data_IF_680669371014
#
_entry.id   IF_680669371014
#
_cell.length_a   1.000
_cell.length_b   1.000
_cell.length_c   1.000
_cell.angle_alpha   90.00
_cell.angle_beta   90.00
_cell.angle_gamma   90.00
#
_symmetry.space_group_name_H-M   'P 1'
#
loop_
_entity.id
_entity.type
_entity.pdbx_description
1 polymer ?
#
# COMPACT_ATOMS: atom_id res chain seq x y z
N UNK A 1 -25.21 11.66 -8.14
CA UNK A 1 -25.28 10.63 -7.49
C UNK A 1 -23.94 10.17 -7.15
N UNK A 2 -23.67 10.02 -6.00
CA UNK A 2 -21.85 9.71 -5.11
C UNK A 2 -21.71 8.34 -5.82
N UNK A 3 -20.21 8.62 -6.27
CA UNK A 3 -19.47 7.60 -7.34
C UNK A 3 -19.52 6.02 -6.61
N UNK A 4 -20.03 5.31 -7.38
CA UNK A 4 -19.61 3.44 -6.77
C UNK A 4 -18.10 3.64 -7.01
N UNK A 5 -17.36 3.86 -6.23
CA UNK A 5 -16.15 2.96 -5.81
C UNK A 5 -15.67 1.85 -6.29
N UNK A 6 -16.84 0.58 -5.92
CA UNK A 6 -16.85 -0.72 -6.28
C UNK A 6 -16.99 -1.14 -7.36
N UNK A 7 -18.03 -1.19 -8.03
CA UNK A 7 -18.61 -0.91 -9.16
C UNK A 7 -17.06 -1.10 -10.15
N UNK A 8 -16.80 1.08 -10.17
CA UNK A 8 -15.55 1.02 -10.81
C UNK A 8 -14.10 0.53 -11.08
N UNK A 9 -14.17 0.01 -9.61
CA UNK A 9 -12.61 -0.98 -9.29
C UNK A 9 -13.34 -2.56 -10.33
N UNK A 10 -14.27 -2.83 -10.30
CA UNK A 10 -14.84 -4.11 -10.90
C UNK A 10 -14.24 -4.08 -12.37
N UNK A 11 -14.83 -2.76 -13.09
CA UNK A 11 -14.93 -2.35 -14.19
C UNK A 11 -13.41 -2.37 -14.99
N UNK A 12 -13.05 -1.73 -13.81
CA UNK A 12 -11.23 -1.43 -14.24
C UNK A 12 -10.38 -2.41 -14.24
N UNK A 13 -10.88 -3.36 -13.19
CA UNK A 13 -10.16 -4.88 -13.73
C UNK A 13 -10.29 -5.80 -14.72
N UNK A 14 -11.85 -5.39 -15.09
CA UNK A 14 -11.92 -6.18 -16.65
C UNK A 14 -11.21 -5.89 -17.61
N UNK A 15 -11.43 -3.99 -17.48
CA UNK A 15 -10.60 -3.69 -18.43
C UNK A 15 -9.05 -3.73 -18.74
N UNK A 16 -8.36 -3.83 -17.49
CA UNK A 16 -6.99 -4.40 -17.57
C UNK A 16 -6.87 -5.75 -18.07
N UNK A 17 -7.87 -6.78 -17.53
CA UNK A 17 -7.99 -8.19 -18.40
C UNK A 17 -7.95 -8.19 -19.93
N UNK A 18 -8.56 -7.21 -20.69
CA UNK A 18 -9.04 -7.40 -21.60
C UNK A 18 -7.38 -6.63 -21.86
N UNK A 19 -6.72 -5.65 -21.51
CA UNK A 19 -5.53 -5.06 -22.00
C UNK A 19 -4.07 -6.43 -22.47
N UNK A 20 -4.26 -7.73 -21.19
CA UNK A 20 -3.49 -8.60 -21.68
C UNK A 20 -3.83 -9.44 -22.36
N UNK A 21 -4.92 -9.30 -23.53
CA UNK A 21 -5.06 -10.16 -24.76
C UNK A 21 -4.43 -10.01 -25.80
N UNK A 22 -3.19 -10.96 -26.34
CA UNK A 22 -2.35 -10.58 -27.34
C UNK A 22 -3.30 -10.77 -28.37
N UNK A 23 -4.78 -9.99 -29.29
CA UNK A 23 -5.40 -10.29 -30.01
C UNK A 23 -5.20 -8.99 -31.02
N UNK A 24 -4.93 -9.90 -32.68
CA UNK A 24 -4.58 -9.15 -33.82
C UNK A 24 -5.97 -9.30 -34.83
N UNK A 25 -6.14 -8.28 -35.69
CA UNK A 25 -7.26 -7.67 -36.45
C UNK A 25 -8.39 -8.46 -36.45
N UNK A 26 -9.36 -9.20 -37.19
CA UNK A 26 -10.97 -9.78 -36.53
C UNK A 26 -10.96 -10.90 -35.52
N UNK A 27 -11.14 -10.32 -34.38
CA UNK A 27 -11.66 -11.15 -33.51
C UNK A 27 -12.89 -11.65 -33.24
N UNK A 28 -13.49 -12.60 -32.18
CA UNK A 28 -15.04 -12.95 -31.85
C UNK A 28 -15.47 -11.43 -31.53
N UNK A 29 -16.42 -11.42 -31.35
CA UNK A 29 -17.26 -10.20 -31.09
C UNK A 29 -17.51 -10.17 -29.52
N UNK A 30 -17.49 -10.58 -29.10
CA UNK A 30 -17.61 -11.58 -27.41
C UNK A 30 -16.74 -10.44 -26.86
N UNK A 31 -15.30 -10.29 -27.27
CA UNK A 31 -14.55 -9.25 -26.76
C UNK A 31 -14.75 -7.37 -26.76
N UNK A 32 -15.23 -7.27 -27.83
CA UNK A 32 -16.47 -6.41 -27.88
C UNK A 32 -17.37 -5.94 -26.68
N UNK A 33 -18.03 -7.13 -26.89
CA UNK A 33 -19.31 -7.36 -25.70
C UNK A 33 -18.79 -6.86 -24.66
N UNK A 34 -17.76 -7.74 -24.38
CA UNK A 34 -16.82 -7.65 -22.59
C UNK A 34 -16.50 -6.12 -22.79
N UNK A 35 -15.66 -5.25 -23.45
CA UNK A 35 -15.70 -4.33 -23.44
C UNK A 35 -16.87 -3.42 -23.41
N UNK A 36 -17.65 -3.18 -23.63
CA UNK A 36 -18.92 -2.37 -23.97
C UNK A 36 -19.90 -2.76 -22.49
N UNK A 37 -20.36 -3.70 -21.84
CA UNK A 37 -20.18 -4.36 -20.76
C UNK A 37 -19.47 -3.81 -19.55
N UNK A 38 -18.22 -3.21 -19.59
CA UNK A 38 -17.20 -2.71 -18.56
C UNK A 38 -17.79 -1.25 -19.08
N UNK A 39 -17.87 -0.61 -20.29
CA UNK A 39 -18.39 1.07 -20.26
C UNK A 39 -19.21 1.23 -19.66
N UNK A 40 -20.46 0.53 -20.16
CA UNK A 40 -22.05 0.47 -19.17
C UNK A 40 -21.60 0.26 -17.82
N UNK A 41 -20.81 -0.65 -17.33
CA UNK A 41 -20.63 -0.50 -15.78
C UNK A 41 -19.93 1.10 -15.10
N UNK A 42 -19.29 1.15 -16.38
CA UNK A 42 -18.46 2.60 -15.45
C UNK A 42 -19.45 3.95 -15.80
N UNK A 43 -20.38 4.04 -16.81
CA UNK A 43 -21.26 5.00 -16.96
C UNK A 43 -22.24 5.04 -15.82
N UNK A 44 -22.61 4.02 -14.84
CA UNK A 44 -23.40 3.17 -14.35
C UNK A 44 -22.97 3.73 -12.54
N UNK A 45 -21.26 3.49 -12.68
CA UNK A 45 -20.54 3.71 -11.37
C UNK A 45 -20.33 5.38 -11.09
N UNK A 46 -20.53 5.97 -12.41
CA UNK A 46 -19.94 7.34 -12.43
C UNK A 46 -21.87 8.29 -12.25
N UNK A 47 -22.43 7.75 -13.00
CA UNK A 47 -23.96 8.42 -12.77
C UNK A 47 -23.80 9.45 -14.34
N UNK A 48 -22.71 8.92 -15.20
CA UNK A 48 -22.20 9.81 -16.38
C UNK A 48 -22.49 9.39 -17.84
N UNK A 49 -22.73 9.45 -18.87
CA UNK A 49 -22.85 8.73 -19.96
C UNK A 49 -21.61 9.47 -20.84
N UNK A 50 -20.83 8.45 -21.45
CA UNK A 50 -19.66 8.32 -22.47
C UNK A 50 -19.57 8.01 -23.63
N UNK A 51 -20.34 8.81 -24.33
CA UNK A 51 -20.55 8.31 -25.80
C UNK A 51 -19.42 7.82 -26.52
N UNK A 52 -18.29 8.63 -26.23
CA UNK A 52 -17.03 8.47 -26.96
C UNK A 52 -16.17 7.83 -26.54
N UNK A 53 -16.57 6.48 -25.35
CA UNK A 53 -15.51 5.35 -25.32
C UNK A 53 -16.34 4.32 -25.89
N UNK A 54 -17.37 4.08 -25.82
CA UNK A 54 -17.95 3.29 -27.33
C UNK A 54 -17.51 3.02 -28.26
N UNK A 55 -17.42 1.57 -28.66
CA UNK A 55 -17.11 1.02 -29.70
C UNK A 55 -17.90 1.39 -31.08
N UNK A 56 -17.34 2.04 -31.98
CA UNK A 56 -17.87 2.95 -33.20
C UNK A 56 -18.85 1.56 -34.23
N UNK A 57 -19.43 1.96 -34.70
CA UNK A 57 -20.08 0.62 -35.77
C UNK A 57 -18.87 0.38 -36.67
N UNK A 58 -18.09 0.98 -36.77
CA UNK A 58 -16.79 0.80 -38.14
C UNK A 58 -16.23 -0.59 -37.26
N UNK A 59 -15.88 -0.75 -36.09
CA UNK A 59 -15.07 -1.92 -34.98
C UNK A 59 -16.32 -3.25 -35.70
N UNK A 60 -17.37 -3.33 -36.19
CA UNK A 60 -17.88 -4.13 -36.24
C UNK A 60 -17.93 -4.90 -38.06
N UNK A 61 -17.65 -6.02 -38.08
CA UNK A 61 -17.48 -7.18 -38.81
C UNK A 61 -19.08 -6.16 -40.05
N UNK A 62 -19.07 -6.75 -41.35
CA UNK A 62 -20.85 -6.37 -42.09
C UNK A 62 -21.69 -7.49 -41.50
N UNK A 63 -21.74 -8.73 -40.54
CA UNK A 63 -22.16 -9.67 -40.52
C UNK A 63 -22.46 -9.47 -39.00
N UNK A 64 -21.67 -8.64 -38.03
CA UNK A 64 -21.28 -8.31 -36.68
C UNK A 64 -21.43 -9.24 -35.85
N UNK A 65 -20.55 -10.68 -36.43
CA UNK A 65 -20.05 -11.68 -35.57
C UNK A 65 -18.58 -11.31 -35.41
N UNK A 66 -18.29 -10.77 -35.81
CA UNK A 66 -16.76 -10.08 -35.52
C UNK A 66 -16.39 -8.61 -34.93
N UNK A 67 -15.06 -8.46 -34.14
CA UNK A 67 -14.76 -7.08 -34.28
C UNK A 67 -13.34 -7.19 -34.15
N UNK A 68 -12.82 -6.02 -34.94
CA UNK A 68 -11.51 -5.28 -34.85
C UNK A 68 -11.15 -4.88 -33.85
N UNK A 69 -9.91 -5.93 -33.64
CA UNK A 69 -9.19 -5.93 -32.13
C UNK A 69 -8.60 -4.52 -31.94
N UNK A 70 -8.04 -3.94 -33.18
CA UNK A 70 -7.32 -2.65 -33.26
C UNK A 70 -7.69 -1.55 -32.84
N UNK A 71 -9.30 -1.33 -33.57
CA UNK A 71 -10.10 -0.55 -32.84
C UNK A 71 -10.72 -0.44 -31.07
N UNK A 72 -10.90 -1.93 -31.02
CA UNK A 72 -10.80 -2.44 -29.47
C UNK A 72 -10.13 -1.98 -28.45
N UNK A 73 -8.61 -1.95 -28.44
CA UNK A 73 -7.57 -1.63 -28.45
C UNK A 73 -7.43 -0.10 -28.68
N UNK A 74 -7.62 0.74 -29.27
CA UNK A 74 -7.58 1.92 -29.04
C UNK A 74 -8.80 2.51 -28.02
N UNK A 75 -9.94 1.85 -27.90
CA UNK A 75 -10.96 2.40 -27.07
C UNK A 75 -10.65 1.73 -25.74
N UNK A 76 -9.84 0.78 -25.18
CA UNK A 76 -9.46 0.49 -24.04
C UNK A 76 -8.29 1.09 -23.58
N UNK A 77 -7.80 1.50 -24.36
CA UNK A 77 -6.43 2.53 -24.03
C UNK A 77 -6.83 3.92 -23.76
N UNK A 78 -7.79 4.67 -24.17
CA UNK A 78 -8.18 5.70 -24.01
C UNK A 78 -9.44 5.68 -22.31
N UNK A 79 -10.10 4.32 -22.52
CA UNK A 79 -10.80 3.93 -21.46
C UNK A 79 -10.08 3.98 -20.03
N UNK A 80 -8.81 3.24 -20.47
CA UNK A 80 -7.89 2.89 -19.17
C UNK A 80 -7.19 4.52 -18.96
N UNK A 81 -6.65 5.46 -19.59
CA UNK A 81 -5.91 6.50 -19.66
C UNK A 81 -7.46 7.37 -18.77
N UNK A 82 -8.77 7.66 -19.11
CA UNK A 82 -9.43 8.17 -18.56
C UNK A 82 -9.66 8.22 -17.22
N UNK A 83 -9.98 6.98 -17.15
CA UNK A 83 -10.04 5.84 -15.45
C UNK A 83 -8.77 6.55 -14.59
N UNK A 84 -7.81 6.21 -15.23
CA UNK A 84 -6.18 6.27 -14.56
C UNK A 84 -6.00 7.84 -14.51
N UNK A 85 -5.91 9.08 -15.04
CA UNK A 85 -6.00 10.14 -15.01
C UNK A 85 -7.23 11.07 -14.47
N UNK A 86 -8.55 11.05 -14.70
CA UNK A 86 -10.13 11.48 -13.83
C UNK A 86 -10.13 11.24 -12.65
N UNK A 87 -10.13 9.64 -12.23
CA UNK A 87 -10.52 8.87 -11.07
C UNK A 87 -9.19 8.57 -10.04
N UNK A 88 -7.91 8.32 -10.56
CA UNK A 88 -7.11 8.49 -9.71
C UNK A 88 -6.72 7.26 -9.80
N UNK A 89 -7.35 6.37 -10.25
CA UNK A 89 -7.57 4.57 -9.72
C UNK A 89 -6.42 4.25 -10.06
N UNK A 90 -5.10 4.47 -11.18
CA UNK A 90 -4.24 4.10 -10.78
C UNK A 90 -3.22 4.14 -10.04
N UNK A 91 -3.28 5.74 -9.83
CA UNK A 91 -2.46 6.21 -8.75
C UNK A 91 -2.39 5.57 -7.44
N UNK A 92 -3.81 5.27 -6.90
CA UNK A 92 -4.24 4.47 -4.97
C UNK A 92 -3.88 3.03 -5.47
N UNK A 93 -3.64 2.38 -6.49
CA UNK A 93 -3.10 0.98 -6.82
C UNK A 93 -2.32 0.42 -6.88
N UNK A 94 -1.54 1.50 -7.70
CA UNK A 94 0.48 1.70 -8.10
C UNK A 94 0.93 2.31 -6.52
N UNK A 95 0.39 3.22 -6.04
CA UNK A 95 1.03 3.67 -4.77
C UNK A 95 0.43 2.56 -3.64
N UNK A 96 -0.37 1.68 -3.54
CA UNK A 96 -0.51 0.89 -2.65
C UNK A 96 0.37 0.24 -3.18
N UNK A 97 0.93 -0.62 -4.19
CA UNK A 97 1.15 -1.74 -4.50
C UNK A 97 3.09 -1.21 -4.11
N UNK A 98 3.56 0.21 -4.22
CA UNK A 98 4.91 0.91 -4.22
C UNK A 98 5.02 0.81 -2.63
N UNK A 99 4.04 1.12 -1.94
CA UNK A 99 4.37 1.43 -0.46
C UNK A 99 4.76 -0.17 0.32
N UNK A 100 3.69 -0.79 -0.22
CA UNK A 100 4.18 -2.29 0.39
C UNK A 100 4.93 -2.80 0.13
N UNK A 101 5.48 -2.53 -1.63
CA UNK A 101 7.16 -3.07 -1.88
C UNK A 101 8.45 -2.67 -1.48
N UNK A 102 7.72 -1.36 -1.06
CA UNK A 102 8.94 -0.30 -0.50
C UNK A 102 9.66 -1.33 1.14
N UNK A 103 8.88 -2.23 1.52
CA UNK A 103 8.98 -3.01 2.99
C UNK A 103 10.01 -3.84 2.67
N UNK A 104 11.49 -3.68 3.20
CA UNK A 104 12.42 -4.54 2.77
C UNK A 104 12.67 -5.47 4.02
N UNK A 105 12.12 -5.26 4.94
CA UNK A 105 12.32 -6.07 6.18
C UNK A 105 11.67 -7.41 6.40
N UNK A 106 12.35 -8.25 5.75
CA UNK A 106 11.50 -9.83 5.58
C UNK A 106 10.93 -10.26 6.60
N UNK A 107 10.45 -9.80 8.08
CA UNK A 107 10.45 -10.03 9.76
C UNK A 107 9.02 -9.01 9.60
N UNK A 108 9.23 -7.69 9.39
CA UNK A 108 8.37 -6.96 9.21
C UNK A 108 6.99 -7.49 8.05
N UNK A 109 7.73 -7.41 6.60
CA UNK A 109 7.16 -7.70 6.30
C UNK A 109 6.27 -8.74 5.91
N UNK A 110 6.75 -10.06 6.56
CA UNK A 110 5.63 -11.24 6.49
C UNK A 110 4.94 -11.18 7.67
N UNK A 111 5.25 -10.27 8.58
CA UNK A 111 3.93 -10.08 10.19
C UNK A 111 3.02 -9.18 9.70
N UNK A 112 2.91 -8.64 8.89
CA UNK A 112 1.71 -7.18 8.31
C UNK A 112 1.26 -7.30 6.91
N UNK A 113 1.81 -8.55 5.95
CA UNK A 113 1.46 -9.05 4.85
C UNK A 113 -0.01 -9.22 4.61
N UNK A 114 -0.81 -9.94 5.60
CA UNK A 114 -2.26 -10.26 5.48
C UNK A 114 -2.88 -9.31 5.80
N UNK A 115 -2.28 -8.41 7.20
CA UNK A 115 -3.01 -7.79 7.58
C UNK A 115 -3.40 -6.53 7.02
N UNK A 116 -2.31 -6.08 5.86
CA UNK A 116 -2.02 -4.81 5.38
C UNK A 116 -3.14 -5.15 4.25
N UNK A 117 -3.11 -6.48 3.63
CA UNK A 117 -4.40 -7.08 2.72
C UNK A 117 -5.52 -6.97 3.27
N UNK A 118 -5.65 -7.16 4.16
CA UNK A 118 -7.17 -7.16 5.11
C UNK A 118 -8.04 -5.81 4.67
N UNK A 119 -9.39 -6.40 4.51
CA UNK A 119 -10.68 -5.14 4.28
C UNK A 119 -10.88 -3.71 4.82
N UNK A 120 -10.34 -4.31 6.92
CA UNK A 120 -10.33 -3.54 7.72
C UNK A 120 -9.28 -3.32 8.31
N UNK A 121 -9.45 -3.21 10.03
CA UNK A 121 -8.81 -3.16 11.20
C UNK A 121 -7.01 -3.16 10.93
N UNK A 122 -6.92 -2.01 10.49
CA UNK A 122 -5.50 -1.78 10.38
C UNK A 122 -4.84 -1.48 10.82
N UNK A 123 -5.30 -0.83 12.41
CA UNK A 123 -4.71 -0.90 13.23
C UNK A 123 -4.25 -2.08 13.95
N UNK A 124 -3.81 -3.16 13.88
CA UNK A 124 -3.41 -4.81 13.82
C UNK A 124 -2.38 -4.41 13.13
N UNK A 125 -1.93 -4.17 12.06
CA UNK A 125 -0.88 -3.68 11.03
C UNK A 125 0.52 -2.72 11.46
N UNK A 126 -0.23 -1.69 12.00
CA UNK A 126 0.65 -0.88 12.86
C UNK A 126 0.93 -1.79 14.28
N UNK A 127 0.14 -2.37 15.17
CA UNK A 127 0.37 -3.49 16.53
C UNK A 127 1.54 -3.77 15.98
N UNK A 128 1.46 -5.22 15.16
CA UNK A 128 2.33 -5.90 14.64
C UNK A 128 3.61 -5.26 14.06
N UNK A 129 3.82 -4.18 13.41
CA UNK A 129 4.74 -2.86 13.10
C UNK A 129 5.63 -2.80 14.23
N UNK A 130 4.98 -1.87 14.82
CA UNK A 130 5.87 -1.97 16.29
C UNK A 130 6.01 -2.84 17.42
N UNK A 131 5.38 -4.01 17.16
CA UNK A 131 6.07 -4.90 18.03
C UNK A 131 7.63 -5.79 17.51
N UNK A 132 7.62 -5.86 15.75
CA UNK A 132 8.60 -6.02 15.37
C UNK A 132 9.62 -5.23 15.41
N UNK A 133 9.64 -4.08 15.48
CA UNK A 133 10.87 -2.83 15.79
C UNK A 133 10.97 -2.95 17.62
N UNK A 134 10.02 -3.11 18.28
CA UNK A 134 10.19 -3.42 20.09
C UNK A 134 10.94 -4.28 20.09
N UNK A 135 10.89 -6.02 18.98
CA UNK A 135 11.49 -7.22 19.56
C UNK A 135 13.36 -6.73 18.78
N UNK A 136 13.07 -6.41 17.76
CA UNK A 136 14.48 -5.83 17.11
C UNK A 136 15.15 -5.29 18.27
N UNK A 137 14.95 -4.25 18.89
CA UNK A 137 15.67 -3.75 19.69
C UNK A 137 16.02 -4.09 21.03
N UNK A 138 15.04 -5.28 21.40
CA UNK A 138 15.46 -6.28 22.81
C UNK A 138 16.31 -6.67 22.51
N UNK A 139 16.45 -7.80 20.81
CA UNK A 139 17.06 -8.85 20.84
C UNK A 139 18.70 -8.28 20.40
N UNK A 140 18.98 -7.00 19.99
CA UNK A 140 20.02 -6.40 19.29
C UNK A 140 20.62 -5.85 20.87
N UNK A 141 19.72 -5.53 21.77
CA UNK A 141 20.71 -4.82 22.90
C UNK A 141 20.80 -5.77 24.12
N UNK A 142 20.67 -7.47 23.60
CA UNK A 142 20.56 -8.38 24.53
C UNK A 142 19.39 -7.77 25.92
N UNK A 143 18.68 -7.26 25.63
CA UNK A 143 18.24 -6.70 26.93
C UNK A 143 17.33 -8.23 27.51
N UNK A 144 17.53 -8.43 28.90
CA UNK A 144 16.44 -9.63 29.26
C UNK A 144 15.54 -8.97 30.93
N UNK A 145 15.18 -7.24 30.30
CA UNK A 145 14.88 -6.87 32.03
C UNK A 145 13.45 -7.29 31.56
N UNK A 146 12.36 -7.46 30.61
CA UNK A 146 11.24 -7.46 30.75
C UNK A 146 10.53 -6.38 30.20
N UNK A 147 11.24 -5.01 30.42
CA UNK A 147 10.63 -3.96 29.64
C UNK A 147 9.51 -4.18 28.05
N UNK A 148 8.90 -3.41 27.82
CA UNK A 148 7.86 -3.24 26.91
C UNK A 148 7.92 -1.76 26.83
N UNK A 149 7.65 -1.58 25.33
CA UNK A 149 7.21 0.08 25.00
C UNK A 149 8.69 0.71 25.09
N UNK A 150 7.79 1.78 25.27
CA UNK A 150 8.91 3.06 25.85
C UNK A 150 9.81 2.73 27.46
N UNK A 151 9.31 2.35 28.32
CA UNK A 151 10.26 1.48 29.26
C UNK A 151 11.60 1.17 28.42
N UNK A 152 11.48 -0.03 27.77
CA UNK A 152 12.53 -0.06 26.65
C UNK A 152 13.42 0.41 26.23
N UNK A 153 12.62 1.19 25.27
CA UNK A 153 13.32 2.04 24.52
C UNK A 153 14.31 3.71 25.63
N UNK A 154 13.63 3.67 26.51
CA UNK A 154 14.41 4.83 27.30
C UNK A 154 15.46 4.31 27.65
N UNK A 155 15.08 2.65 27.90
CA UNK A 155 16.86 1.79 28.86
C UNK A 155 18.09 1.38 28.07
N UNK A 156 17.50 1.27 26.62
CA UNK A 156 18.29 0.66 25.32
C UNK A 156 18.73 2.75 24.26
N UNK A 157 17.91 3.31 24.70
CA UNK A 157 18.47 4.46 23.77
C UNK A 157 18.13 5.50 24.23
N UNK A 158 19.23 5.86 24.99
CA UNK A 158 19.33 7.03 26.21
C UNK A 158 19.93 8.71 24.77
N UNK A 159 19.61 8.98 25.03
CA UNK A 159 19.59 10.36 24.88
C UNK A 159 21.29 11.21 24.90
N UNK A 160 21.59 10.29 25.64
CA UNK A 160 23.17 10.67 26.42
C UNK A 160 23.72 9.19 26.19
N UNK A 161 24.87 9.94 24.99
CA UNK A 161 25.74 8.54 24.72
C UNK A 161 26.30 7.76 25.69
N UNK A 162 26.77 8.13 26.82
CA UNK A 162 27.15 7.66 28.00
C UNK A 162 26.36 6.75 28.51
N UNK A 163 25.34 6.85 28.52
CA UNK A 163 23.49 5.55 28.84
C UNK A 163 23.21 4.95 27.56
N UNK A 164 24.02 4.88 26.84
CA UNK A 164 23.16 4.50 25.51
C UNK A 164 23.64 2.89 25.68
N UNK A 165 22.83 1.99 24.89
CA UNK A 165 23.02 0.41 24.80
C UNK A 165 23.17 0.75 23.48
N UNK A 166 22.35 0.74 22.20
CA UNK A 166 22.85 1.04 20.88
C UNK A 166 22.86 2.44 20.47
N UNK A 167 24.06 2.83 20.32
CA UNK A 167 24.75 3.78 19.64
C UNK A 167 24.42 3.87 18.11
N UNK A 168 23.51 4.89 17.83
CA UNK A 168 22.60 4.99 16.23
C UNK A 168 23.11 6.23 15.65
N UNK A 169 24.37 7.07 15.92
CA UNK A 169 24.93 7.45 15.25
C UNK A 169 26.15 8.19 16.16
N UNK A 170 26.94 8.58 15.48
CA UNK A 170 28.16 9.38 16.04
C UNK A 170 28.16 10.54 16.42
N UNK A 171 26.72 11.31 15.38
CA UNK A 171 27.03 12.39 16.13
C UNK A 171 25.82 12.47 17.10
N UNK A 172 25.58 13.40 18.44
CA UNK A 172 24.93 13.53 19.45
C UNK A 172 23.67 13.89 19.11
N UNK A 173 23.51 14.94 18.00
CA UNK A 173 22.22 15.53 18.17
C UNK A 173 20.89 14.45 16.68
N UNK A 174 21.54 13.94 15.81
CA UNK A 174 21.45 12.97 15.03
C UNK A 174 21.27 11.46 15.96
N UNK A 175 21.72 10.80 17.10
CA UNK A 175 21.27 10.52 17.69
C UNK A 175 20.48 10.75 18.79
N UNK A 176 20.32 11.95 19.29
CA UNK A 176 19.08 11.84 20.21
C UNK A 176 17.77 12.54 19.42
N UNK A 177 17.90 12.96 17.88
CA UNK A 177 16.59 12.71 17.22
C UNK A 177 16.05 11.40 16.61
N UNK A 178 16.74 10.43 16.71
CA UNK A 178 16.27 8.49 16.71
C UNK A 178 16.47 8.83 17.68
N UNK A 179 16.57 8.61 18.79
CA UNK A 179 15.83 7.89 20.26
C UNK A 179 14.66 8.90 20.92
N UNK A 180 14.36 10.15 20.21
CA UNK A 180 13.00 10.87 20.49
C UNK A 180 11.85 10.08 19.73
N UNK A 181 12.43 10.27 18.06
CA UNK A 181 11.40 9.13 16.86
C UNK A 181 11.36 8.02 17.43
N UNK A 182 11.90 7.49 17.95
CA UNK A 182 11.78 5.99 18.55
C UNK A 182 10.60 5.81 19.19
N UNK A 183 11.17 6.62 20.15
CA UNK A 183 10.61 7.04 21.49
C UNK A 183 8.92 7.33 21.44
N UNK A 184 8.61 8.34 20.49
CA UNK A 184 7.26 9.00 20.13
C UNK A 184 6.45 8.05 19.01
N UNK A 185 7.44 6.87 18.34
CA UNK A 185 7.04 5.87 17.59
C UNK A 185 6.04 4.98 18.94
N UNK A 186 6.94 4.34 19.71
CA UNK A 186 6.24 3.46 20.85
C UNK A 186 5.06 4.30 21.47
N UNK A 187 4.90 5.80 21.59
CA UNK A 187 3.97 6.46 22.32
C UNK A 187 2.56 6.60 21.48
N UNK A 188 2.84 7.04 20.58
CA UNK A 188 2.02 7.38 19.52
C UNK A 188 1.24 6.05 18.82
N UNK A 189 1.86 5.35 18.33
CA UNK A 189 1.76 4.32 17.45
C UNK A 189 1.32 2.69 18.65
N UNK A 190 2.06 2.22 18.87
CA UNK A 190 2.04 1.28 19.89
C UNK A 190 1.12 1.34 21.04
N UNK A 191 1.59 2.09 21.81
CA UNK A 191 0.31 2.40 23.09
C UNK A 191 -0.80 2.34 23.07
N UNK A 192 -1.49 2.87 21.77
CA UNK A 192 -3.05 3.27 21.47
C UNK A 192 -3.16 1.90 20.63
N UNK A 193 -2.51 1.37 20.01
CA UNK A 193 -3.01 0.08 19.26
C UNK A 193 -3.36 -1.05 20.01
N UNK A 194 -2.25 -0.87 21.28
CA UNK A 194 -2.00 -2.35 22.14
C UNK A 194 -3.42 -1.93 23.40
N UNK A 195 -3.36 -1.20 23.46
CA UNK A 195 -4.41 -0.64 24.35
C UNK A 195 -6.29 -0.19 24.44
N UNK A 196 -6.18 0.40 23.02
CA UNK A 196 -7.41 0.59 22.68
C UNK A 196 -7.25 0.02 20.92
N UNK A 197 -8.69 -0.79 20.29
CA UNK A 197 -8.87 -1.19 19.29
C UNK A 197 -9.86 0.22 18.66
N UNK A 198 -9.10 0.47 17.53
CA UNK A 198 -9.46 2.03 16.48
C UNK A 198 -9.89 1.38 15.21
N UNK A 199 -10.24 1.60 14.35
CA UNK A 199 -10.87 2.01 12.86
C UNK A 199 -10.24 2.97 12.23
N UNK A 200 -9.60 4.16 13.15
CA UNK A 200 -8.91 5.62 12.50
C UNK A 200 -8.28 5.49 11.54
N UNK A 201 -7.49 4.20 11.33
CA UNK A 201 -6.34 3.85 10.40
C UNK A 201 -7.14 3.45 9.01
N UNK A 202 -6.88 4.54 7.93
CA UNK A 202 -6.85 3.32 6.56
C UNK A 202 -5.64 2.54 6.56
N UNK A 203 -5.74 1.52 5.51
CA UNK A 203 -4.74 1.21 4.62
C UNK A 203 -3.44 1.73 4.22
N UNK A 204 -3.45 3.11 3.72
CA UNK A 204 -2.54 3.78 3.36
C UNK A 204 -2.00 4.29 4.04
N UNK A 205 -2.11 5.10 5.68
CA UNK A 205 -1.90 5.37 7.01
C UNK A 205 -1.05 3.64 7.34
N UNK A 206 -1.48 2.48 7.73
CA UNK A 206 -0.85 1.34 7.78
C UNK A 206 0.66 0.99 7.53
N UNK A 207 0.24 1.35 6.05
CA UNK A 207 1.14 1.27 4.75
C UNK A 207 2.18 2.39 5.06
N UNK A 208 1.88 3.59 5.07
CA UNK A 208 3.18 4.67 5.59
C UNK A 208 3.80 4.01 6.91
N UNK A 209 3.06 3.86 8.42
CA UNK A 209 3.82 3.76 9.50
C UNK A 209 4.52 2.07 9.13
N UNK A 210 4.16 1.03 8.75
CA UNK A 210 5.27 -0.01 8.41
C UNK A 210 6.02 0.30 7.41
N UNK A 211 6.29 1.24 6.45
CA UNK A 211 7.31 1.86 5.89
C UNK A 211 8.55 2.56 6.39
N UNK A 212 7.93 3.83 6.94
CA UNK A 212 8.59 4.32 8.25
C UNK A 212 9.26 3.31 9.00
N UNK A 213 8.22 2.27 9.54
CA UNK A 213 9.11 1.24 10.84
C UNK A 213 10.54 0.54 10.03
N UNK A 214 10.01 0.27 8.77
CA UNK A 214 11.12 -0.67 7.91
C UNK A 214 12.54 0.48 7.80
N UNK A 215 12.41 1.66 7.76
CA UNK A 215 13.59 2.44 7.79
C UNK A 215 14.17 2.69 8.96
N UNK A 216 13.73 2.69 10.21
CA UNK A 216 13.89 2.63 11.63
C UNK A 216 14.23 1.20 11.75
N UNK A 217 13.83 0.40 11.42
CA UNK A 217 14.57 -0.96 11.27
C UNK A 217 15.90 -1.69 10.64
N UNK A 218 16.56 -0.31 9.54
CA UNK A 218 17.57 -0.76 9.24
C UNK A 218 18.49 0.13 10.04
N UNK A 219 18.31 1.46 10.69
CA UNK A 219 19.01 2.14 11.53
C UNK A 219 19.26 1.28 12.79
N UNK A 220 18.55 0.97 13.51
CA UNK A 220 18.55 -0.17 14.42
C UNK A 220 19.69 -1.45 13.84
N UNK A 221 19.22 -1.85 13.02
CA UNK A 221 20.30 -3.20 12.24
C UNK A 221 21.76 -2.72 12.16
N UNK A 222 21.92 -1.08 11.53
CA UNK A 222 23.39 -0.51 11.63
C UNK A 222 24.02 -0.06 12.93
N UNK A 223 23.33 0.48 14.52
CA UNK A 223 23.67 0.50 15.09
C UNK A 223 24.78 0.12 16.30
N UNK A 224 25.47 0.80 16.72
CA UNK A 224 26.64 -0.21 17.68
C UNK A 224 26.39 -0.54 19.03
N UNK A 225 26.40 -1.86 19.53
CA UNK A 225 26.56 -1.86 20.87
C UNK A 225 27.69 -1.44 21.48
N UNK A 226 27.04 -0.58 22.49
CA UNK A 226 28.44 0.31 23.10
C UNK A 226 27.60 -0.36 24.37
N UNK A 227 28.35 -1.60 25.15
CA UNK A 227 28.12 -1.54 26.21
C UNK A 227 28.49 -0.53 27.15
N UNK A 228 28.03 -0.21 28.41
CA UNK A 228 28.04 0.48 29.80
C UNK A 228 28.61 -0.63 30.55
#
# INVERSE_FOLDING_TARGET
MPVDRTALKSAYAILKGLDKVNVRGWEPREIGDDFEAAITSVEGALGEKMPRLHLPNSAYSENRQRIDSDIVRLKLCQTLSFLEVIHNLSQELIEIGTLFNSIQDEELRNRCADLLSARDHFDRAINQATLVLEDRIRRKSNNKDGLTGTPLVNKVLNTDLSKTVLKLSNDEGEHEGFCHIIRGIMGAFRNETHHHVTERFSREDALKVCSFIDNILKIISNSEVVRT
#
